data_IF_650611565781
#
_entry.id   IF_650611565781
#
_cell.length_a   1.000
_cell.length_b   1.000
_cell.length_c   1.000
_cell.angle_alpha   90.00
_cell.angle_beta   90.00
_cell.angle_gamma   90.00
#
_symmetry.space_group_name_H-M   'P 1'
#
loop_
_entity.id
_entity.type
_entity.pdbx_description
1 polymer ?
#
# COMPACT_ATOMS: atom_id res chain seq x y z
N UNK A 1 -2.21 -7.19 -3.15
CA UNK A 1 -2.07 -8.36 -2.41
C UNK A 1 -1.66 -9.11 -1.99
N UNK A 2 -0.47 -9.70 -2.74
CA UNK A 2 0.49 -10.33 -2.88
C UNK A 2 1.26 -10.59 -1.42
N UNK A 3 1.88 -9.43 -1.07
CA UNK A 3 2.70 -8.94 -0.27
C UNK A 3 1.69 -8.88 1.01
N UNK A 4 0.59 -8.19 1.07
CA UNK A 4 0.06 -8.81 2.64
C UNK A 4 -0.94 -10.24 3.12
N UNK A 5 -0.59 -10.98 2.23
CA UNK A 5 -0.57 -12.74 2.35
C UNK A 5 0.43 -12.87 3.14
N UNK A 6 1.91 -12.72 2.38
CA UNK A 6 3.13 -12.64 3.25
C UNK A 6 3.02 -12.07 4.60
N UNK A 7 2.31 -11.10 4.66
CA UNK A 7 2.69 -10.60 5.71
C UNK A 7 1.72 -11.23 7.29
N UNK A 8 0.36 -11.65 6.62
CA UNK A 8 -0.46 -12.31 7.46
C UNK A 8 0.21 -13.84 7.96
N UNK A 9 0.62 -14.48 6.72
CA UNK A 9 1.47 -15.42 7.24
C UNK A 9 3.21 -15.47 6.87
N UNK A 10 3.72 -14.02 7.95
CA UNK A 10 5.00 -13.81 8.68
C UNK A 10 5.20 -14.98 10.22
N UNK A 11 4.46 -15.57 10.28
CA UNK A 11 4.97 -17.02 11.57
C UNK A 11 5.69 -17.80 10.43
N UNK A 12 5.26 -18.55 9.29
CA UNK A 12 5.76 -19.12 8.13
C UNK A 12 6.27 -18.38 7.15
N UNK A 13 6.07 -17.53 6.55
CA UNK A 13 7.11 -17.35 4.93
C UNK A 13 8.10 -16.26 5.54
N UNK A 14 9.15 -16.50 5.25
CA UNK A 14 9.89 -15.32 6.10
C UNK A 14 10.77 -15.05 4.83
N UNK A 15 11.07 -15.78 3.79
CA UNK A 15 11.77 -15.14 2.79
C UNK A 15 10.36 -15.43 1.30
N UNK A 16 10.91 -14.16 0.48
CA UNK A 16 9.82 -14.46 -0.86
C UNK A 16 10.57 -13.44 -1.88
N UNK A 17 10.77 -14.03 -3.36
CA UNK A 17 11.38 -13.14 -4.23
C UNK A 17 10.32 -12.76 -4.95
N UNK A 18 10.82 -11.75 -5.69
CA UNK A 18 10.23 -11.23 -6.89
C UNK A 18 11.19 -11.66 -8.30
N UNK A 19 10.04 -12.50 -9.06
CA UNK A 19 10.66 -12.88 -10.46
C UNK A 19 10.46 -11.51 -11.61
N UNK A 20 11.16 -11.25 -12.10
CA UNK A 20 12.35 -11.03 -12.08
C UNK A 20 12.73 -9.30 -11.17
N UNK A 21 14.23 -9.27 -11.62
CA UNK A 21 14.37 -7.61 -10.80
C UNK A 21 14.42 -6.40 -11.98
N UNK A 22 14.77 -6.78 -13.08
CA UNK A 22 15.13 -6.22 -14.41
C UNK A 22 14.79 -6.61 -15.55
N UNK A 23 13.91 -5.72 -16.41
CA UNK A 23 13.94 -6.41 -17.90
C UNK A 23 12.87 -7.34 -18.01
N UNK A 24 12.49 -8.30 -17.02
CA UNK A 24 12.02 -9.76 -17.42
C UNK A 24 10.65 -9.58 -16.29
N UNK A 25 9.85 -10.23 -17.17
CA UNK A 25 8.38 -10.65 -15.94
C UNK A 25 7.78 -9.27 -15.37
N UNK A 26 7.30 -9.34 -14.43
CA UNK A 26 7.46 -7.91 -13.18
C UNK A 26 7.94 -7.40 -12.91
N UNK A 27 9.03 -6.73 -13.49
CA UNK A 27 10.21 -6.26 -12.93
C UNK A 27 9.62 -4.44 -12.17
N UNK A 28 11.37 -4.14 -11.37
CA UNK A 28 11.17 -3.44 -10.71
C UNK A 28 11.70 -2.14 -11.43
N UNK A 29 12.38 -2.45 -12.25
CA UNK A 29 12.63 -1.24 -13.37
C UNK A 29 12.60 -1.76 -14.71
N UNK A 30 12.99 -0.98 -15.15
CA UNK A 30 13.05 -1.68 -17.14
C UNK A 30 14.45 -0.34 -17.36
N UNK A 31 15.31 -0.98 -18.25
CA UNK A 31 16.44 -0.67 -18.52
C UNK A 31 16.51 -0.24 -20.05
N UNK A 32 17.09 0.45 -21.02
CA UNK A 32 17.05 0.41 -22.99
C UNK A 32 18.59 1.63 -22.76
N UNK A 33 19.64 1.04 -22.96
CA UNK A 33 21.24 1.74 -22.72
C UNK A 33 21.43 2.20 -21.65
N UNK A 34 21.81 3.79 -21.67
CA UNK A 34 21.91 4.01 -20.78
C UNK A 34 20.59 4.67 -19.72
N UNK A 35 19.07 4.63 -20.29
CA UNK A 35 17.77 5.25 -20.02
C UNK A 35 17.13 3.98 -18.60
N UNK A 36 16.72 4.29 -17.75
CA UNK A 36 16.04 3.38 -16.53
C UNK A 36 14.74 4.59 -16.21
N UNK A 37 13.62 3.36 -16.20
CA UNK A 37 13.02 3.73 -15.77
C UNK A 37 12.21 2.83 -14.66
N UNK A 38 11.90 3.23 -13.47
CA UNK A 38 11.08 2.30 -12.51
C UNK A 38 9.56 1.72 -13.08
N UNK A 39 9.28 0.50 -12.42
CA UNK A 39 7.58 0.25 -12.98
C UNK A 39 6.87 0.75 -11.20
N UNK A 40 5.52 0.71 -11.75
CA UNK A 40 4.15 0.39 -10.45
C UNK A 40 4.83 -0.37 -9.40
N UNK A 41 5.37 -1.62 -9.78
CA UNK A 41 6.01 -2.50 -8.90
C UNK A 41 7.38 -1.95 -7.93
N UNK A 42 8.05 -1.27 -8.56
CA UNK A 42 8.84 -0.75 -7.94
C UNK A 42 8.18 0.26 -6.89
N UNK A 43 7.13 0.98 -7.52
CA UNK A 43 6.74 2.11 -6.37
C UNK A 43 5.93 0.88 -5.37
N UNK A 44 5.15 0.14 -5.59
CA UNK A 44 4.13 -0.59 -4.74
C UNK A 44 5.38 -1.00 -3.57
N UNK A 45 6.64 -1.37 -3.82
CA UNK A 45 7.67 -2.38 -2.97
C UNK A 45 7.90 -0.71 -2.43
N UNK A 46 8.22 0.89 -2.93
CA UNK A 46 8.90 1.92 -2.21
C UNK A 46 8.07 1.80 -0.52
N UNK A 47 6.42 1.79 -1.20
CA UNK A 47 5.25 2.17 -0.10
C UNK A 47 5.36 1.02 0.89
N UNK A 48 5.28 -0.01 0.55
CA UNK A 48 5.38 -1.20 1.65
C UNK A 48 6.50 -1.51 2.49
N UNK A 49 7.65 -0.97 1.99
CA UNK A 49 9.31 -1.34 3.03
C UNK A 49 8.84 -1.36 4.16
N UNK A 50 8.23 -0.47 4.52
CA UNK A 50 8.43 -0.27 6.42
C UNK A 50 7.78 -0.90 7.37
N UNK A 51 7.51 -2.16 6.32
CA UNK A 51 7.00 -3.45 7.18
C UNK A 51 7.97 -4.38 7.28
N UNK A 52 9.17 -4.12 6.59
CA UNK A 52 10.24 -4.72 6.41
C UNK A 52 11.03 -5.00 8.17
N UNK A 53 11.23 -5.77 8.50
CA UNK A 53 11.31 -6.24 10.35
C UNK A 53 10.60 -5.77 11.23
N UNK A 54 9.46 -5.28 10.60
CA UNK A 54 8.24 -4.81 11.56
C UNK A 54 7.26 -6.16 12.19
N UNK A 55 6.83 -6.07 13.22
CA UNK A 55 6.08 -6.93 13.77
C UNK A 55 4.45 -6.48 13.73
N UNK A 56 3.82 -7.75 13.22
CA UNK A 56 2.84 -7.46 12.57
C UNK A 56 1.34 -7.10 13.41
N UNK A 57 0.91 -6.25 13.28
CA UNK A 57 -0.51 -6.13 13.44
C UNK A 57 -2.33 -6.65 12.63
N UNK A 58 -2.71 -6.51 13.87
CA UNK A 58 -4.37 -7.57 13.49
C UNK A 58 -4.71 -6.16 13.15
N UNK A 59 -5.85 -6.52 11.85
CA UNK A 59 -6.51 -5.55 11.31
C UNK A 59 -7.96 -5.84 10.98
N UNK A 60 -9.06 -5.61 12.25
CA UNK A 60 -10.69 -5.88 11.83
C UNK A 60 -11.33 -5.18 11.07
N UNK A 61 -11.99 -5.37 10.37
CA UNK A 61 -12.91 -4.50 10.04
C UNK A 61 -14.49 -4.92 10.82
N UNK A 62 -15.06 -3.54 11.29
CA UNK A 62 -16.29 -3.74 11.94
C UNK A 62 -17.42 -3.52 11.01
N UNK A 63 -17.07 -3.08 9.85
CA UNK A 63 -17.78 -2.61 8.33
C UNK A 63 -17.44 -3.51 7.30
N UNK A 64 -17.66 -4.60 7.35
CA UNK A 64 -16.53 -5.60 5.91
C UNK A 64 -16.70 -4.15 4.92
N UNK A 65 -15.78 -4.24 4.10
CA UNK A 65 -16.07 -3.17 2.62
C UNK A 65 -16.82 -4.39 1.48
N UNK A 66 -16.93 -3.45 0.44
CA UNK A 66 -17.68 -4.24 -0.50
C UNK A 66 -17.15 -5.19 -1.06
N UNK A 67 -17.62 -6.03 -1.44
CA UNK A 67 -16.87 -7.11 -2.58
C UNK A 67 -16.60 -6.97 -3.50
N UNK A 68 -15.82 -6.90 -4.43
CA UNK A 68 -15.27 -6.82 -5.69
C UNK A 68 -15.67 -8.22 -6.49
N UNK A 69 -14.35 -8.48 -8.17
CA UNK A 69 -14.82 -9.92 -8.69
C UNK A 69 -14.33 -10.93 -7.82
N UNK A 70 -14.83 -12.49 -7.92
CA UNK A 70 -14.14 -13.38 -6.99
C UNK A 70 -14.59 -13.13 -5.70
N UNK A 71 -15.68 -12.56 -4.92
CA UNK A 71 -15.84 -11.89 -3.19
C UNK A 71 -14.62 -11.62 -3.16
N UNK A 72 -13.60 -10.76 -3.33
CA UNK A 72 -12.66 -9.98 -2.91
C UNK A 72 -13.11 -8.81 -2.25
N UNK A 73 -12.41 -8.50 -0.74
CA UNK A 73 -12.98 -7.14 -0.22
C UNK A 73 -12.55 -5.98 -1.32
N UNK A 74 -13.36 -5.20 -1.59
CA UNK A 74 -12.75 -3.96 -2.18
C UNK A 74 -11.39 -3.35 -1.68
N UNK A 75 -11.61 -3.44 -0.81
CA UNK A 75 -10.32 -2.93 0.31
C UNK A 75 -8.97 -3.74 0.94
N UNK A 76 -8.32 -3.94 0.96
CA UNK A 76 -7.45 -5.22 1.46
C UNK A 76 -6.68 -4.16 2.74
N UNK A 77 -6.27 -4.07 3.52
CA UNK A 77 -5.41 -3.81 4.43
C UNK A 77 -4.24 -4.67 4.98
N UNK A 78 -3.09 -4.09 5.42
CA UNK A 78 -2.19 -5.01 6.15
C UNK A 78 -1.55 -3.79 7.33
N UNK A 79 -1.17 -4.21 8.52
CA UNK A 79 -0.49 -2.99 9.83
C UNK A 79 0.64 -4.11 10.13
N UNK A 80 1.55 -3.11 10.42
CA UNK A 80 2.91 -3.65 10.93
C UNK A 80 3.27 -2.69 12.46
N UNK A 81 3.84 -2.74 13.74
CA UNK A 81 4.63 -1.35 14.15
C UNK A 81 6.07 -2.27 14.16
N UNK A 82 6.71 -1.09 13.32
CA UNK A 82 8.59 -0.85 13.62
C UNK A 82 8.56 0.89 14.19
N UNK A 83 9.55 0.20 15.24
CA UNK A 83 10.17 1.87 15.97
C UNK A 83 8.91 2.97 16.40
N UNK A 84 8.32 2.16 17.13
CA UNK A 84 7.39 2.78 18.02
C UNK A 84 6.38 4.02 16.67
N UNK A 85 6.28 3.53 15.32
CA UNK A 85 5.03 4.01 14.43
C UNK A 85 4.34 2.87 13.89
N UNK A 86 3.04 3.01 13.79
CA UNK A 86 2.28 1.81 13.05
C UNK A 86 2.34 2.10 11.50
N UNK A 87 2.67 1.45 10.79
CA UNK A 87 2.68 1.20 9.28
C UNK A 87 1.86 0.94 8.47
N UNK A 88 0.87 1.20 7.84
CA UNK A 88 -0.27 0.91 7.88
C UNK A 88 -0.13 0.44 5.56
N UNK A 89 -0.52 -0.61 5.09
CA UNK A 89 -0.64 -0.57 3.56
C UNK A 89 -1.77 -0.60 3.84
N UNK A 90 -2.43 -0.23 2.60
CA UNK A 90 -4.07 -0.24 1.83
C UNK A 90 -4.12 -0.28 0.22
N UNK A 91 -4.95 -1.70 0.25
CA UNK A 91 -4.92 -2.04 -1.36
C UNK A 91 -6.54 -1.33 -1.99
N UNK A 92 -6.80 -0.57 -2.96
CA UNK A 92 -8.31 -0.43 -3.88
C UNK A 92 -8.18 -1.15 -5.18
N UNK A 93 -8.64 -3.11 -5.09
CA UNK A 93 -9.04 -3.86 -5.79
C UNK A 93 -10.17 -3.27 -6.42
N UNK A 94 -10.76 -2.22 -6.69
CA UNK A 94 -11.61 -1.96 -7.57
C UNK A 94 -11.18 -1.49 -8.77
N UNK A 95 -11.58 -1.41 -9.97
CA UNK A 95 -10.84 -0.77 -11.48
C UNK A 95 -11.96 0.52 -11.54
N UNK A 96 -12.43 0.88 -10.66
CA UNK A 96 -13.74 1.94 -11.35
C UNK A 96 -14.12 2.29 -9.68
N UNK A 97 -13.84 1.90 -8.55
CA UNK A 97 -14.59 2.46 -7.52
C UNK A 97 -13.70 3.46 -6.79
N UNK A 98 -13.41 4.15 -6.18
CA UNK A 98 -12.91 4.91 -4.94
C UNK A 98 -13.65 3.91 -3.83
N UNK A 99 -12.37 3.91 -2.67
CA UNK A 99 -12.98 3.51 -1.34
C UNK A 99 -12.76 4.43 -0.38
N UNK A 100 -13.36 4.84 0.53
CA UNK A 100 -13.17 5.84 2.05
C UNK A 100 -13.12 4.76 2.57
N UNK A 101 -11.88 4.86 3.45
CA UNK A 101 -11.30 3.97 4.61
C UNK A 101 -11.46 4.78 6.40
N UNK A 102 -12.31 4.42 6.78
CA UNK A 102 -11.65 5.20 8.31
C UNK A 102 -11.66 4.06 9.48
N UNK A 103 -10.40 4.30 9.74
CA UNK A 103 -9.65 2.93 10.64
C UNK A 103 -9.51 3.82 12.26
N UNK A 104 -9.52 3.16 13.36
CA UNK A 104 -9.11 3.39 14.85
C UNK A 104 -7.78 2.78 15.06
N UNK A 105 -7.20 3.66 15.89
CA UNK A 105 -6.07 2.74 16.07
C UNK A 105 -5.89 2.67 17.80
N UNK A 106 -5.96 1.21 18.13
CA UNK A 106 -5.67 1.09 19.13
C UNK A 106 -4.17 1.72 19.68
N UNK A 107 -4.09 2.35 20.86
CA UNK A 107 -2.68 2.85 21.35
C UNK A 107 -2.29 4.09 21.84
N UNK A 108 -3.39 4.69 22.00
CA UNK A 108 -3.35 6.62 22.23
C UNK A 108 -3.67 7.35 21.22
N UNK A 109 -3.70 8.60 21.33
CA UNK A 109 -4.10 9.73 20.80
C UNK A 109 -3.18 9.43 19.50
N UNK A 110 -3.25 9.75 18.15
CA UNK A 110 -2.47 10.37 16.95
C UNK A 110 -1.99 11.62 17.58
N UNK A 111 -0.34 10.89 17.37
CA UNK A 111 0.53 12.67 17.20
C UNK A 111 0.64 12.95 15.74
N UNK A 112 0.73 12.10 14.81
CA UNK A 112 1.66 12.06 13.42
C UNK A 112 0.79 11.27 12.39
N UNK A 113 0.48 11.62 10.95
CA UNK A 113 0.33 10.23 9.96
C UNK A 113 0.56 11.56 8.60
N UNK A 114 1.32 10.83 8.26
CA UNK A 114 1.91 10.77 6.75
C UNK A 114 1.20 9.87 5.78
N UNK A 115 0.75 9.93 4.69
CA UNK A 115 0.10 8.89 3.37
C UNK A 115 1.18 9.36 1.96
N UNK A 116 0.96 8.07 1.29
CA UNK A 116 1.79 8.38 0.53
C UNK A 116 1.12 7.13 -0.35
N UNK A 117 0.78 7.01 -2.00
CA UNK A 117 -0.50 6.22 -2.50
C UNK A 117 0.72 6.57 -3.99
N UNK A 118 0.25 5.54 -5.26
CA UNK A 118 0.14 5.14 -6.33
C UNK A 118 -1.22 4.94 -6.75
N UNK A 119 -1.88 5.38 -7.83
CA UNK A 119 -3.41 5.16 -8.68
C UNK A 119 -2.80 5.39 -10.16
N UNK A 120 -3.81 4.79 -10.43
CA UNK A 120 -4.27 5.36 -12.21
C UNK A 120 -5.05 4.30 -12.64
N UNK A 121 -5.08 4.53 -14.14
CA UNK A 121 -6.14 3.39 -15.04
C UNK A 121 -5.45 2.14 -14.43
N UNK A 122 -6.13 1.43 -14.82
CA UNK A 122 -6.07 -0.53 -14.74
C UNK A 122 -5.07 -0.69 -15.38
N UNK A 123 -4.70 -0.19 -16.83
CA UNK A 123 -3.49 -0.26 -17.81
C UNK A 123 -2.77 0.59 -18.09
N UNK A 124 -2.28 1.64 -17.12
CA UNK A 124 -1.16 2.67 -16.86
C UNK A 124 -0.19 2.11 -16.14
N UNK A 125 0.90 2.70 -16.97
CA UNK A 125 2.47 2.09 -16.81
C UNK A 125 3.44 2.82 -17.49
N UNK A 126 4.83 3.10 -16.71
CA UNK A 126 5.72 3.96 -17.13
C UNK A 126 6.65 3.73 -18.53
N UNK A 127 6.39 4.22 -19.37
CA UNK A 127 7.35 4.34 -20.04
C UNK A 127 8.73 4.91 -20.31
N UNK A 128 9.66 4.73 -21.28
CA UNK A 128 11.20 5.60 -21.23
C UNK A 128 10.52 7.22 -21.62
N UNK A 129 9.83 7.46 -22.36
CA UNK A 129 9.03 8.60 -22.88
C UNK A 129 8.58 9.65 -21.47
N UNK A 130 7.53 8.69 -21.08
CA UNK A 130 6.43 8.99 -20.17
C UNK A 130 6.73 7.70 -18.44
N UNK A 131 8.13 8.68 -17.81
CA UNK A 131 8.56 7.80 -17.14
C UNK A 131 7.99 7.95 -15.49
N UNK A 132 7.11 8.87 -15.19
CA UNK A 132 6.29 9.23 -14.32
C UNK A 132 4.84 8.88 -14.30
N UNK A 133 4.34 8.74 -14.99
CA UNK A 133 3.11 8.59 -15.51
C UNK A 133 1.64 7.90 -14.34
N UNK A 134 2.69 6.71 -13.86
CA UNK A 134 2.68 6.27 -12.49
C UNK A 134 3.26 6.47 -11.31
N UNK A 135 3.50 7.11 -10.34
CA UNK A 135 4.44 7.62 -9.76
C UNK A 135 4.01 8.34 -8.22
N UNK A 136 4.61 7.75 -7.40
CA UNK A 136 4.33 8.25 -5.55
C UNK A 136 3.44 9.53 -5.60
N UNK A 137 2.52 10.10 -5.01
CA UNK A 137 2.11 11.17 -4.82
C UNK A 137 1.43 11.04 -3.28
N UNK A 138 1.37 12.32 -2.83
CA UNK A 138 0.70 12.51 -1.18
C UNK A 138 -0.75 12.13 -1.17
N UNK A 139 -1.01 11.09 0.07
CA UNK A 139 -2.21 10.77 0.35
C UNK A 139 -2.48 11.69 1.41
N UNK A 140 -3.62 12.16 1.01
CA UNK A 140 -4.42 13.30 2.36
C UNK A 140 -4.78 12.09 3.41
N UNK A 141 -4.56 12.33 4.53
CA UNK A 141 -4.93 11.43 5.55
C UNK A 141 -5.69 12.49 6.76
N UNK A 142 -6.85 12.32 7.17
CA UNK A 142 -7.31 13.30 7.91
C UNK A 142 -7.44 12.81 9.34
N UNK A 143 -7.70 13.32 10.79
CA UNK A 143 -7.90 12.57 11.86
C UNK A 143 -9.47 12.44 12.25
N UNK A 144 -9.70 11.60 12.76
CA UNK A 144 -10.90 10.82 12.69
C UNK A 144 -11.38 10.74 14.12
N UNK A 145 -11.46 11.83 14.95
CA UNK A 145 -10.90 12.01 16.50
C UNK A 145 -10.21 12.06 16.92
N UNK A 146 -9.14 11.62 18.35
CA UNK A 146 -8.09 11.29 18.84
C UNK A 146 -7.43 10.17 18.33
N UNK A 147 -8.07 9.09 18.46
CA UNK A 147 -7.56 7.40 17.62
C UNK A 147 -7.59 7.29 16.17
N UNK A 148 -8.16 7.96 15.76
CA UNK A 148 -8.77 7.40 14.22
C UNK A 148 -8.00 8.83 12.96
N UNK A 149 -7.87 7.57 12.21
CA UNK A 149 -7.83 8.48 10.56
C UNK A 149 -8.79 8.12 10.01
N UNK A 150 -9.06 8.95 8.62
CA UNK A 150 -9.81 8.74 7.53
C UNK A 150 -8.98 9.08 6.48
N UNK A 151 -9.04 8.41 5.07
CA UNK A 151 -8.61 8.57 4.15
C UNK A 151 -9.50 8.41 2.69
N UNK A 152 -9.31 8.38 1.55
CA UNK A 152 -9.97 8.32 0.55
C UNK A 152 -8.47 7.26 -0.39
N UNK A 153 -9.01 6.03 -0.97
CA UNK A 153 -8.11 5.59 -1.54
C UNK A 153 -9.02 5.37 -3.60
N UNK A 154 -8.15 6.18 -4.44
CA UNK A 154 -8.56 5.86 -5.65
C UNK A 154 -8.71 4.11 -6.07
N UNK A 155 -9.43 3.94 -7.50
CA UNK A 155 -9.36 3.26 -8.01
C UNK A 155 -8.19 2.69 -8.36
N UNK A 156 -7.74 1.14 -8.36
CA UNK A 156 -6.57 0.46 -8.41
C UNK A 156 -5.71 0.72 -7.61
N UNK A 157 -5.74 2.28 -6.29
CA UNK A 157 -4.98 2.76 -5.51
C UNK A 157 -4.76 1.84 -4.59
N UNK A 158 -2.80 1.91 -4.15
CA UNK A 158 -2.10 1.04 -2.99
C UNK A 158 -1.45 2.57 -2.55
N UNK A 159 -1.50 2.17 -0.85
CA UNK A 159 -1.24 3.55 -0.30
C UNK A 159 0.23 2.93 1.16
N UNK A 160 1.12 3.32 1.52
CA UNK A 160 1.47 3.55 2.62
C UNK A 160 1.60 4.76 3.56
N UNK A 161 0.97 3.96 4.76
CA UNK A 161 0.64 5.35 5.38
C UNK A 161 1.36 4.98 7.14
N UNK A 162 2.08 6.05 7.31
CA UNK A 162 2.64 5.64 8.65
C UNK A 162 1.56 6.81 9.64
N UNK A 163 1.43 6.09 10.93
CA UNK A 163 0.73 7.23 12.00
C UNK A 163 1.83 6.82 13.55
N UNK A 164 1.93 7.61 14.23
CA UNK A 164 2.44 8.02 15.30
C UNK A 164 1.56 8.53 16.72
N UNK A 165 1.30 7.66 17.67
CA UNK A 165 0.71 7.65 19.02
C UNK A 165 1.45 8.61 20.03
N UNK A 166 0.64 8.97 20.87
CA UNK A 166 1.49 9.67 21.72
C UNK A 166 1.18 8.54 22.98
#
# INVERSE_FOLDING_TARGET
>A
LMLHLFHRHADRIRLANLAQTINVLQSICLTDGERMVRTPTCHAFDLLKEHQDGEVLEVEWTDRPASVRYDLPQVELSASIKEGAVHLSAVNLSADKPAEVTLRIAGGAISETSGRMIAGDVTAHNTFEDPDRVSIQVLPVDSAGSDGIAFQLPPCGIAGIQIRTR
#
